data_IF_300338081831
#
_entry.id   IF_300338081831
#
_cell.length_a   1.000
_cell.length_b   1.000
_cell.length_c   1.000
_cell.angle_alpha   90.00
_cell.angle_beta   90.00
_cell.angle_gamma   90.00
#
_symmetry.space_group_name_H-M   'P 1'
#
loop_
_entity.id
_entity.type
_entity.pdbx_description
1 polymer ?
#
# COMPACT_ATOMS: atom_id res chain seq x y z
N UNK A 1 0.98 22.02 11.06
CA UNK A 1 0.54 20.72 10.57
C UNK A 1 0.37 19.33 11.74
N UNK A 2 -0.47 18.42 11.54
CA UNK A 2 -0.62 17.16 12.15
C UNK A 2 0.59 16.55 11.42
N UNK A 3 1.25 15.77 12.27
CA UNK A 3 2.32 14.77 12.26
C UNK A 3 1.82 13.96 11.06
N UNK A 4 2.54 13.65 9.83
CA UNK A 4 1.97 12.51 8.78
C UNK A 4 1.75 11.05 9.62
N UNK A 5 0.79 10.44 9.98
CA UNK A 5 0.55 9.04 10.47
C UNK A 5 1.02 8.53 9.03
N UNK A 6 2.04 7.42 8.91
CA UNK A 6 2.81 6.74 8.53
C UNK A 6 2.21 5.12 8.95
N UNK A 7 1.06 4.37 7.85
CA UNK A 7 0.94 3.21 8.09
C UNK A 7 1.43 2.09 8.61
N UNK A 8 1.50 1.33 9.50
CA UNK A 8 1.83 0.17 9.80
C UNK A 8 2.07 -0.66 8.65
N UNK A 9 3.38 -1.35 7.97
CA UNK A 9 3.34 -2.18 7.03
C UNK A 9 2.60 -3.81 7.31
N UNK A 10 1.74 -4.48 6.68
CA UNK A 10 1.57 -6.00 7.29
C UNK A 10 2.83 -6.84 7.33
N UNK A 11 4.28 -6.66 7.02
CA UNK A 11 5.41 -7.73 7.52
C UNK A 11 5.84 -6.91 8.49
N UNK A 12 5.92 -5.84 9.11
CA UNK A 12 5.90 -5.19 10.62
C UNK A 12 5.36 -5.50 11.41
N UNK A 13 3.72 -5.94 11.01
CA UNK A 13 3.03 -6.39 11.64
C UNK A 13 2.62 -8.44 11.75
N UNK A 14 3.57 -8.51 11.11
CA UNK A 14 4.12 -10.19 11.17
C UNK A 14 4.89 -10.63 12.44
N UNK A 15 6.12 -9.26 11.83
CA UNK A 15 7.20 -9.99 12.78
C UNK A 15 6.63 -9.30 14.14
N UNK A 16 6.45 -8.68 14.67
CA UNK A 16 6.11 -8.09 15.86
C UNK A 16 4.64 -9.45 16.63
N UNK A 17 4.26 -9.68 15.12
CA UNK A 17 3.56 -11.43 16.34
C UNK A 17 4.58 -12.40 16.40
N UNK A 18 5.51 -12.57 15.88
CA UNK A 18 6.31 -13.56 15.50
C UNK A 18 7.22 -13.66 16.86
N UNK A 19 8.02 -12.29 17.37
CA UNK A 19 8.52 -11.86 18.00
C UNK A 19 7.95 -12.11 19.37
N UNK A 20 6.40 -11.50 19.44
CA UNK A 20 6.01 -11.40 20.80
C UNK A 20 5.97 -13.78 20.93
N UNK A 21 5.20 -14.74 19.96
CA UNK A 21 5.77 -15.92 20.19
C UNK A 21 6.58 -16.35 20.58
N UNK A 22 7.38 -16.17 20.05
CA UNK A 22 9.25 -16.45 20.48
C UNK A 22 9.76 -16.05 21.71
N UNK A 23 9.04 -15.18 22.55
CA UNK A 23 9.31 -15.08 23.62
C UNK A 23 8.13 -15.66 24.60
N UNK A 24 9.11 -16.58 25.79
CA UNK A 24 8.67 -17.16 27.20
C UNK A 24 9.10 -16.85 28.17
N UNK A 25 8.50 -16.30 29.00
CA UNK A 25 7.26 -15.67 29.25
C UNK A 25 7.04 -14.29 28.05
N UNK A 26 5.83 -14.54 27.94
CA UNK A 26 5.47 -13.06 26.82
C UNK A 26 5.78 -11.87 27.53
N UNK A 27 6.11 -11.01 26.65
CA UNK A 27 6.44 -9.88 26.99
C UNK A 27 5.53 -8.86 27.12
N UNK A 28 5.31 -7.69 28.03
CA UNK A 28 4.61 -7.04 28.32
C UNK A 28 4.16 -6.10 27.17
N UNK A 29 3.07 -5.34 26.60
CA UNK A 29 2.86 -4.44 25.61
C UNK A 29 3.55 -3.08 26.00
N UNK A 30 4.80 -2.73 26.81
CA UNK A 30 5.15 -2.00 26.80
C UNK A 30 6.26 -2.36 26.47
N UNK A 31 6.90 -3.44 26.63
CA UNK A 31 8.06 -4.04 26.20
C UNK A 31 8.22 -3.81 24.63
N UNK A 32 7.06 -4.66 24.10
CA UNK A 32 6.54 -4.85 22.56
C UNK A 32 6.95 -3.50 21.80
N UNK A 33 6.20 -1.82 22.40
CA UNK A 33 6.28 -1.29 22.09
C UNK A 33 7.50 -0.52 21.88
N UNK A 34 8.79 -0.95 22.73
CA UNK A 34 9.80 -0.09 23.24
C UNK A 34 10.58 -0.95 22.09
N UNK A 35 9.90 -2.63 21.84
CA UNK A 35 10.92 -3.17 20.88
C UNK A 35 10.97 -2.54 19.57
N UNK A 36 9.54 -2.24 19.44
CA UNK A 36 8.96 -1.98 17.76
C UNK A 36 10.08 -0.25 17.57
N UNK A 37 10.08 0.14 18.56
CA UNK A 37 10.59 1.64 18.54
C UNK A 37 11.82 1.54 18.27
N UNK A 38 13.05 0.51 18.96
CA UNK A 38 14.26 0.33 18.56
C UNK A 38 14.27 -0.44 17.16
N UNK A 39 13.45 -1.41 16.88
CA UNK A 39 13.69 -2.20 15.14
C UNK A 39 13.50 -0.93 14.21
N UNK A 40 12.32 -0.37 14.21
CA UNK A 40 11.97 0.38 13.45
C UNK A 40 12.34 2.40 13.19
N UNK A 41 12.70 2.32 14.50
CA UNK A 41 13.14 3.96 15.04
C UNK A 41 11.55 4.57 14.79
N UNK A 42 10.31 4.13 15.50
CA UNK A 42 9.17 4.68 14.99
C UNK A 42 8.03 3.87 16.39
N UNK A 43 8.18 5.05 16.71
CA UNK A 43 6.87 5.08 17.78
C UNK A 43 5.53 3.79 17.53
N UNK A 44 5.01 3.24 18.31
CA UNK A 44 3.78 3.05 18.33
C UNK A 44 3.20 2.64 19.53
N UNK A 45 1.70 3.16 19.00
CA UNK A 45 0.66 2.81 20.73
C UNK A 45 -0.07 1.78 21.25
N UNK A 46 0.19 1.57 22.36
CA UNK A 46 -0.25 0.19 23.14
C UNK A 46 -1.75 -0.26 22.31
N UNK A 47 -2.59 0.38 21.79
CA UNK A 47 -3.98 0.53 21.62
C UNK A 47 -3.40 -0.80 19.94
N UNK A 48 -2.39 0.08 19.34
CA UNK A 48 -2.05 -0.47 18.07
C UNK A 48 -1.02 -1.55 18.09
N UNK A 49 -0.41 -1.69 18.92
CA UNK A 49 -0.05 -3.26 19.67
C UNK A 49 -1.07 -4.55 19.97
N UNK A 50 -2.27 -3.58 20.74
CA UNK A 50 -2.71 -4.50 21.11
C UNK A 50 -3.77 -5.56 20.04
N UNK A 51 -4.18 -4.46 18.96
CA UNK A 51 -4.93 -4.84 17.73
C UNK A 51 -4.27 -5.79 16.92
N UNK A 52 -2.90 -4.98 16.69
CA UNK A 52 -2.19 -6.81 16.12
C UNK A 52 -2.00 -7.77 16.31
N UNK A 53 -2.13 -7.75 17.78
CA UNK A 53 -2.12 -8.83 18.39
C UNK A 53 -3.42 -9.54 18.40
N UNK A 54 -4.56 -9.11 18.02
CA UNK A 54 -5.58 -9.58 18.19
C UNK A 54 -5.91 -10.26 17.12
N UNK A 55 -7.32 -11.10 16.83
CA UNK A 55 -7.27 -12.12 16.06
C UNK A 55 -7.51 -11.73 14.50
N UNK A 56 -8.06 -10.51 14.53
CA UNK A 56 -7.40 -9.86 13.39
C UNK A 56 -6.48 -9.72 12.17
N UNK A 57 -5.38 -10.06 12.54
CA UNK A 57 -3.94 -10.52 11.90
C UNK A 57 -4.00 -11.51 12.42
N UNK A 58 -4.59 -12.59 12.40
CA UNK A 58 -3.58 -14.21 12.66
C UNK A 58 -3.87 -14.67 11.41
N UNK A 59 -4.03 -13.59 10.51
CA UNK A 59 -4.03 -14.21 8.47
C UNK A 59 -2.18 -13.82 8.42
N UNK A 60 -1.82 -13.48 9.30
CA UNK A 60 -0.18 -12.91 9.35
C UNK A 60 0.33 -14.02 9.48
N UNK A 61 -0.18 -14.66 10.27
CA UNK A 61 0.96 -15.65 10.75
C UNK A 61 0.66 -17.19 10.21
N UNK A 62 -0.04 -16.92 9.20
CA UNK A 62 -0.51 -18.23 8.11
C UNK A 62 1.18 -18.34 7.02
N UNK A 63 1.49 -19.45 6.61
CA UNK A 63 2.91 -19.58 6.09
C UNK A 63 2.61 -18.81 4.66
N UNK A 64 1.29 -18.58 4.07
CA UNK A 64 1.06 -18.12 2.71
C UNK A 64 0.77 -16.28 2.58
N UNK A 65 1.46 -15.87 4.08
CA UNK A 65 1.38 -14.32 3.66
C UNK A 65 2.69 -14.31 3.27
N UNK A 66 2.46 -13.46 1.95
CA UNK A 66 3.78 -12.49 1.07
C UNK A 66 4.23 -11.44 1.56
N UNK A 67 5.02 -10.92 2.12
CA UNK A 67 4.61 -9.79 2.91
C UNK A 67 5.33 -8.31 1.92
N UNK A 68 5.58 -9.04 0.32
CA UNK A 68 5.97 -7.91 -0.50
C UNK A 68 4.58 -7.66 -1.68
N UNK A 69 3.72 -8.17 -1.23
CA UNK A 69 2.14 -8.24 -1.65
C UNK A 69 2.09 -6.64 -0.93
N UNK A 70 2.35 -5.02 -1.50
CA UNK A 70 1.98 -4.28 -1.41
C UNK A 70 0.70 -3.98 -2.09
N UNK A 71 -0.11 -3.64 -1.37
CA UNK A 71 -1.78 -3.78 -1.50
C UNK A 71 -2.11 -3.00 -3.09
N UNK A 72 -2.32 -4.54 -3.73
CA UNK A 72 -2.63 -3.72 -4.93
C UNK A 72 -3.81 -2.64 -5.08
N UNK A 73 -3.44 -1.40 -5.34
CA UNK A 73 -4.04 -0.26 -5.01
C UNK A 73 -4.87 -0.59 -6.99
N UNK A 74 -6.13 -1.25 -6.94
CA UNK A 74 -6.91 -1.75 -7.74
C UNK A 74 -7.61 0.07 -8.35
N UNK A 75 -6.68 -0.19 -9.26
CA UNK A 75 -6.91 1.39 -10.12
C UNK A 75 -8.43 1.82 -10.59
N UNK A 76 -8.40 3.02 -9.66
CA UNK A 76 -10.23 3.03 -10.15
C UNK A 76 -11.22 2.81 -11.32
N UNK A 77 -10.03 3.09 -12.53
CA UNK A 77 -10.31 3.05 -14.15
C UNK A 77 -9.71 2.12 -14.81
N UNK A 78 -10.18 0.58 -14.74
CA UNK A 78 -9.52 -0.46 -15.42
C UNK A 78 -9.95 -0.02 -16.90
N UNK A 79 -10.55 0.23 -17.90
CA UNK A 79 -11.43 0.97 -18.60
C UNK A 79 -10.99 1.95 -19.58
N UNK A 80 -10.39 3.09 -18.65
CA UNK A 80 -9.69 4.21 -18.98
C UNK A 80 -8.66 3.86 -19.57
N UNK A 81 -7.59 2.78 -19.10
CA UNK A 81 -6.82 2.51 -19.27
C UNK A 81 -6.65 1.29 -20.76
N UNK A 82 -7.61 0.89 -20.52
CA UNK A 82 -7.48 -0.15 -21.66
C UNK A 82 -7.94 0.74 -23.05
N UNK A 83 -8.88 2.07 -22.83
CA UNK A 83 -8.82 2.57 -24.39
C UNK A 83 -7.67 3.23 -24.27
N UNK A 84 -6.85 3.69 -23.27
CA UNK A 84 -6.17 4.92 -23.80
C UNK A 84 -4.57 3.44 -24.23
N UNK A 85 -4.72 2.63 -24.20
CA UNK A 85 -3.50 1.16 -24.51
C UNK A 85 -4.17 1.12 -26.17
N UNK A 86 -5.49 0.64 -26.26
CA UNK A 86 -5.68 0.35 -27.95
C UNK A 86 -5.59 1.91 -28.74
N UNK A 87 -5.92 3.19 -28.07
CA UNK A 87 -5.48 4.50 -28.74
C UNK A 87 -3.97 4.61 -28.84
N UNK A 88 -2.92 4.28 -28.15
CA UNK A 88 -1.47 4.33 -28.00
C UNK A 88 -1.10 3.15 -29.53
N UNK A 89 -1.49 2.03 -29.48
CA UNK A 89 -1.30 1.03 -30.05
C UNK A 89 -1.66 1.38 -31.54
N UNK A 90 -2.58 2.07 -31.62
CA UNK A 90 -3.59 2.47 -33.21
C UNK A 90 -3.03 3.61 -33.38
N UNK A 91 -2.02 4.08 -33.11
CA UNK A 91 -1.14 5.40 -33.47
C UNK A 91 0.35 5.01 -33.56
N UNK A 92 0.94 4.08 -32.38
CA UNK A 92 2.40 4.11 -33.10
C UNK A 92 2.78 3.23 -34.33
N UNK A 93 1.53 2.26 -34.97
CA UNK A 93 1.11 2.07 -36.11
C UNK A 93 1.76 3.47 -37.64
N UNK A 94 1.02 4.43 -36.84
CA UNK A 94 0.93 5.05 -37.77
C UNK A 94 2.41 6.82 -37.48
N UNK A 95 2.79 6.51 -36.18
CA UNK A 95 3.35 7.87 -35.85
C UNK A 95 4.25 7.76 -34.67
N UNK A 96 5.95 7.57 -34.67
CA UNK A 96 6.77 7.58 -33.68
C UNK A 96 6.33 8.43 -32.60
N UNK A 97 5.47 8.27 -31.53
CA UNK A 97 4.82 8.83 -30.49
C UNK A 97 5.94 9.45 -29.49
N UNK A 98 7.00 10.65 -29.70
CA UNK A 98 7.06 11.12 -28.55
C UNK A 98 6.66 11.37 -27.59
N UNK A 99 7.24 11.45 -26.12
CA UNK A 99 6.25 11.39 -25.24
C UNK A 99 5.18 12.83 -24.82
N UNK A 100 5.92 13.75 -25.89
CA UNK A 100 5.00 15.31 -25.66
C UNK A 100 3.41 14.99 -26.46
N UNK A 101 3.40 14.58 -27.19
CA UNK A 101 1.84 14.33 -27.87
C UNK A 101 0.78 14.18 -26.58
N UNK A 102 1.21 13.15 -25.97
CA UNK A 102 0.56 12.45 -25.05
C UNK A 102 0.06 13.76 -24.11
N UNK A 103 0.55 14.57 -23.64
CA UNK A 103 0.28 15.86 -22.64
C UNK A 103 -0.47 16.93 -23.29
N UNK A 104 -0.40 17.01 -24.70
CA UNK A 104 -1.13 18.01 -25.34
C UNK A 104 -2.50 17.48 -25.72
N UNK A 105 -2.52 16.23 -26.16
CA UNK A 105 -4.49 15.19 -26.00
C UNK A 105 -4.67 15.19 -24.35
N UNK A 106 -4.29 14.93 -23.32
CA UNK A 106 -5.18 15.09 -22.24
C UNK A 106 -5.11 16.51 -21.71
N UNK A 107 -4.76 17.64 -22.35
CA UNK A 107 -5.54 19.40 -22.12
C UNK A 107 -6.88 19.18 -23.14
N UNK A 108 -6.82 18.47 -24.24
CA UNK A 108 -7.91 18.57 -25.27
C UNK A 108 -9.53 17.81 -25.05
N UNK A 109 -8.72 16.44 -24.17
CA UNK A 109 -9.75 15.56 -23.43
C UNK A 109 -10.75 16.26 -22.32
N UNK A 110 -10.54 17.24 -21.95
CA UNK A 110 -11.07 17.57 -20.58
C UNK A 110 -11.99 18.64 -21.17
N UNK A 111 -11.90 19.15 -22.34
CA UNK A 111 -12.86 20.16 -22.72
C UNK A 111 -14.80 19.50 -23.45
N UNK A 112 -14.51 18.62 -23.70
CA UNK A 112 -15.38 17.38 -24.26
C UNK A 112 -16.36 16.53 -23.36
N UNK A 113 -16.36 16.79 -22.05
CA UNK A 113 -17.56 15.87 -21.35
C UNK A 113 -18.55 16.63 -20.68
N UNK A 114 -19.54 17.03 -21.22
CA UNK A 114 -20.68 17.31 -20.66
C UNK A 114 -21.02 16.91 -19.45
N UNK A 115 -21.23 17.51 -18.21
CA UNK A 115 -21.72 17.31 -17.20
C UNK A 115 -23.55 16.58 -17.29
N UNK A 116 -23.55 15.28 -16.66
CA UNK A 116 -24.89 14.82 -16.18
C UNK A 116 -24.68 14.29 -15.18
#
# INVERSE_FOLDING_TARGET
MPPKRIPIIAEQKAVLRAHHRSQYPPPDYKELSNWFQQQYNRPIARSSVSEILSSRYDYLDQSKFQPSTKRRRVKKWPELKTALIQWVRAIEDKVTLTGDLLKLKEEFSFERIPSY
#
